data_IF_896166442605
#
_entry.id   IF_896166442605
#
_cell.length_a   1.000
_cell.length_b   1.000
_cell.length_c   1.000
_cell.angle_alpha   90.00
_cell.angle_beta   90.00
_cell.angle_gamma   90.00
#
_symmetry.space_group_name_H-M   'P 1'
#
loop_
_entity.id
_entity.type
_entity.pdbx_description
1 polymer ?
#
# COMPACT_ATOMS: atom_id res chain seq x y z
N UNK A 1 2.58 -4.92 0.49
CA UNK A 1 1.63 -5.67 -1.24
C UNK A 1 1.10 -4.83 -1.51
N UNK A 2 0.33 -3.47 -1.39
CA UNK A 2 -0.16 -3.06 -2.30
C UNK A 2 0.75 -2.37 -3.78
N UNK A 3 1.89 -2.59 -3.36
CA UNK A 3 2.77 -2.34 -4.46
C UNK A 3 3.62 -3.22 -5.34
N UNK A 4 3.37 -4.13 -5.06
CA UNK A 4 4.01 -5.74 -5.61
C UNK A 4 2.72 -6.15 -6.54
N UNK A 5 3.65 -6.37 -7.80
CA UNK A 5 3.16 -6.91 -8.83
C UNK A 5 2.78 -8.16 -9.56
N UNK A 6 3.58 -8.95 -7.92
CA UNK A 6 3.65 -10.50 -8.41
C UNK A 6 2.56 -11.05 -6.79
N UNK A 7 1.79 -10.32 -6.40
CA UNK A 7 1.11 -10.51 -5.62
C UNK A 7 -0.59 -10.03 -5.45
N UNK A 8 -1.57 -10.63 -5.49
CA UNK A 8 -2.70 -9.95 -5.10
C UNK A 8 -3.87 -11.15 -3.92
N UNK A 9 -4.99 -10.61 -3.69
CA UNK A 9 -5.78 -11.16 -2.86
C UNK A 9 -7.14 -11.48 -3.76
N UNK A 10 -8.04 -12.09 -3.26
CA UNK A 10 -9.00 -13.02 -3.76
C UNK A 10 -9.81 -12.63 -3.40
N UNK A 11 -11.22 -12.27 -3.36
CA UNK A 11 -12.34 -12.65 -2.53
C UNK A 11 -13.41 -14.18 -3.12
N UNK A 12 -14.16 -14.49 -2.44
CA UNK A 12 -15.55 -15.45 -2.88
C UNK A 12 -15.63 -14.90 -3.99
N UNK A 13 -16.23 -13.69 -4.00
CA UNK A 13 -17.00 -12.98 -5.17
C UNK A 13 -15.93 -12.55 -6.39
N UNK A 14 -14.54 -13.60 -6.59
CA UNK A 14 -13.93 -13.34 -7.31
C UNK A 14 -13.42 -11.94 -7.48
N UNK A 15 -13.21 -10.88 -6.96
CA UNK A 15 -12.99 -9.80 -6.52
C UNK A 15 -11.40 -9.54 -6.34
N UNK A 16 -10.40 -8.57 -7.13
CA UNK A 16 -8.84 -9.23 -6.73
C UNK A 16 -8.60 -7.73 -5.67
N UNK A 17 -7.59 -7.88 -5.31
CA UNK A 17 -7.41 -7.06 -4.35
C UNK A 17 -5.42 -7.04 -4.14
N UNK A 18 -4.78 -5.66 -4.36
CA UNK A 18 -3.71 -5.49 -4.13
C UNK A 18 -2.81 -5.68 -2.86
N UNK A 19 -4.08 -5.85 -1.84
CA UNK A 19 -3.58 -5.52 -0.16
C UNK A 19 -4.97 -6.30 0.57
N UNK A 20 -4.86 -7.08 1.43
CA UNK A 20 -5.48 -7.68 2.36
C UNK A 20 -6.07 -6.19 3.01
N UNK A 21 -5.89 -5.02 3.69
CA UNK A 21 -6.70 -4.02 4.15
C UNK A 21 -7.83 -3.84 2.95
N UNK A 22 -7.58 -3.97 1.54
CA UNK A 22 -8.93 -3.68 0.61
C UNK A 22 -9.57 -4.29 0.58
N UNK A 23 -9.93 -5.66 0.90
CA UNK A 23 -10.86 -6.90 0.88
C UNK A 23 -11.93 -6.33 1.80
N UNK A 24 -12.91 -6.25 0.40
CA UNK A 24 -14.37 -5.83 0.75
C UNK A 24 -14.65 -4.09 0.71
N UNK A 25 -13.71 -3.28 0.51
CA UNK A 25 -13.78 -2.30 -0.17
C UNK A 25 -13.95 -1.89 -1.47
N UNK A 26 -15.01 -1.72 -1.79
CA UNK A 26 -15.23 -1.91 -3.86
C UNK A 26 -14.14 -0.92 -4.04
N UNK A 27 -13.91 0.52 -3.63
CA UNK A 27 -13.29 1.45 -3.85
C UNK A 27 -11.43 0.87 -4.10
N UNK A 28 -11.35 -0.27 -3.52
CA UNK A 28 -9.87 -0.54 -3.60
C UNK A 28 -9.55 -1.71 -4.34
N UNK A 29 -10.87 -2.31 -5.43
CA UNK A 29 -11.03 -3.19 -6.10
C UNK A 29 -9.88 -3.42 -7.36
N UNK A 30 -9.28 -4.19 -8.06
CA UNK A 30 -8.34 -3.84 -9.13
C UNK A 30 -8.94 -4.95 -10.08
N UNK A 31 -10.01 -5.28 -10.22
CA UNK A 31 -10.57 -5.79 -11.33
C UNK A 31 -11.33 -7.36 -10.68
N UNK A 32 -11.68 -8.34 -11.16
CA UNK A 32 -12.03 -9.26 -10.91
C UNK A 32 -12.19 -10.51 -11.68
N UNK A 33 -12.56 -11.59 -11.35
CA UNK A 33 -12.13 -13.17 -11.94
C UNK A 33 -12.98 -12.87 -13.67
N UNK A 34 -14.17 -12.32 -13.83
CA UNK A 34 -14.87 -12.36 -14.70
C UNK A 34 -13.96 -11.55 -16.14
N UNK A 35 -13.74 -10.43 -15.44
CA UNK A 35 -13.54 -9.62 -16.46
C UNK A 35 -11.73 -9.27 -16.75
N UNK A 36 -11.10 -9.64 -15.77
CA UNK A 36 -9.72 -9.65 -15.65
C UNK A 36 -9.17 -8.54 -14.74
N UNK A 37 -7.75 -8.52 -14.46
CA UNK A 37 -7.13 -7.51 -13.79
C UNK A 37 -6.89 -5.68 -14.20
N UNK A 38 -7.78 -5.25 -13.95
CA UNK A 38 -6.86 -3.45 -13.62
C UNK A 38 -6.18 -2.97 -12.96
N UNK A 39 -4.89 -2.48 -13.30
CA UNK A 39 -3.99 -1.82 -12.53
C UNK A 39 -4.37 -0.63 -11.70
N UNK A 40 -5.65 0.19 -11.98
CA UNK A 40 -6.19 1.32 -11.28
C UNK A 40 -6.55 0.63 -9.45
N UNK A 41 -5.15 0.64 -8.41
CA UNK A 41 -5.24 0.87 -7.39
C UNK A 41 -4.96 1.76 -6.72
N UNK A 42 -6.14 2.02 -5.69
CA UNK A 42 -6.15 3.46 -4.77
C UNK A 42 -5.51 3.09 -4.23
N UNK A 43 -4.89 1.90 -3.36
CA UNK A 43 -4.18 2.02 -2.75
C UNK A 43 -2.84 1.66 -2.64
N UNK A 44 -2.16 2.11 -4.12
CA UNK A 44 -0.98 1.88 -4.11
C UNK A 44 -0.74 3.53 -4.94
N UNK A 45 -0.58 4.62 -3.70
CA UNK A 45 0.00 6.40 -3.84
C UNK A 45 0.84 5.85 -3.74
N UNK A 46 1.48 7.16 -5.43
CA UNK A 46 2.57 7.54 -5.78
C UNK A 46 2.76 8.79 -4.87
N UNK A 47 2.37 9.66 -4.08
CA UNK A 47 2.63 10.84 -3.25
C UNK A 47 3.77 10.84 -2.46
N UNK A 48 4.61 9.47 -2.41
CA UNK A 48 5.80 10.08 -2.48
C UNK A 48 7.01 10.44 -3.36
N UNK A 49 6.34 10.06 -4.63
CA UNK A 49 7.22 10.93 -5.85
C UNK A 49 6.98 12.62 -5.62
N UNK A 50 6.22 13.03 -5.24
CA UNK A 50 6.28 14.49 -4.82
C UNK A 50 6.85 14.90 -3.56
N UNK A 51 7.13 14.39 -2.13
CA UNK A 51 7.95 14.38 -1.53
C UNK A 51 9.38 14.47 -1.28
N UNK A 52 10.50 15.59 -1.51
CA UNK A 52 11.63 15.17 -1.30
C UNK A 52 12.08 14.53 -0.48
N UNK A 53 11.52 14.61 0.91
CA UNK A 53 12.13 13.68 2.22
C UNK A 53 12.26 12.76 1.52
N UNK A 54 10.91 11.75 0.66
CA UNK A 54 10.64 10.46 0.93
C UNK A 54 11.80 9.94 -0.36
N UNK A 55 11.86 11.00 -1.31
CA UNK A 55 13.08 11.26 -2.21
C UNK A 55 14.30 11.09 -1.77
N UNK A 56 15.02 11.10 -0.57
CA UNK A 56 15.87 11.26 -0.02
C UNK A 56 16.08 10.09 1.16
N UNK A 57 15.01 9.54 1.51
CA UNK A 57 14.73 8.60 2.72
C UNK A 57 16.00 7.35 1.50
N UNK A 58 16.31 6.28 2.91
CA UNK A 58 17.50 5.52 2.94
C UNK A 58 16.25 4.42 3.04
N UNK A 59 15.33 4.65 3.32
CA UNK A 59 14.22 3.02 3.44
C UNK A 59 13.28 3.40 2.69
N UNK A 60 13.03 4.18 1.48
CA UNK A 60 12.17 4.57 0.03
C UNK A 60 11.98 3.46 -0.47
N UNK A 61 12.65 2.50 -0.58
CA UNK A 61 12.51 1.06 -1.50
C UNK A 61 11.35 0.24 -1.00
N UNK A 62 11.81 0.23 0.88
CA UNK A 62 10.50 -0.72 1.71
C UNK A 62 9.62 0.05 2.08
N UNK A 63 9.28 1.27 1.77
CA UNK A 63 8.41 2.04 2.47
C UNK A 63 7.49 2.45 1.79
N UNK A 64 7.94 3.25 0.44
CA UNK A 64 7.11 3.54 -0.82
C UNK A 64 6.00 4.59 -0.19
N UNK A 65 6.03 5.83 0.44
CA UNK A 65 5.32 6.49 1.33
C UNK A 65 4.49 6.08 2.34
N UNK A 66 4.09 4.86 2.88
CA UNK A 66 3.76 4.39 4.10
C UNK A 66 2.96 3.34 3.84
N UNK A 67 2.35 2.48 4.96
CA UNK A 67 1.77 1.79 4.62
C UNK A 67 -0.20 2.31 4.89
N UNK A 68 -1.35 1.91 3.87
CA UNK A 68 -2.36 2.62 3.57
C UNK A 68 -3.16 2.20 4.73
N UNK A 69 -3.44 0.75 4.75
CA UNK A 69 -3.72 0.16 6.60
C UNK A 69 -3.36 1.40 7.74
N UNK A 70 -2.41 1.11 7.93
CA UNK A 70 -1.53 2.42 9.70
C UNK A 70 -2.35 3.29 8.98
N UNK A 71 -1.87 4.23 8.18
CA UNK A 71 -2.75 5.33 7.67
C UNK A 71 -3.98 5.58 7.95
N UNK A 72 -5.31 5.07 7.87
CA UNK A 72 -6.15 4.62 7.90
C UNK A 72 -6.51 4.48 9.51
N UNK A 73 -6.05 3.54 10.44
CA UNK A 73 -6.40 3.45 11.37
C UNK A 73 -5.56 4.29 12.34
N UNK A 74 -5.14 5.26 12.23
CA UNK A 74 -4.21 6.14 13.14
C UNK A 74 -5.24 7.79 13.09
N UNK A 75 -5.46 7.86 11.45
CA UNK A 75 -6.18 9.30 10.40
C UNK A 75 -7.29 8.83 9.93
N UNK A 76 -7.87 8.03 9.94
CA UNK A 76 -9.32 7.22 9.03
C UNK A 76 -9.22 7.80 7.62
N UNK A 77 -7.81 8.21 6.97
CA UNK A 77 -7.63 8.39 6.06
C UNK A 77 -6.65 7.62 5.15
N UNK A 78 -6.55 7.18 4.25
CA UNK A 78 -5.72 6.72 3.32
C UNK A 78 -4.72 7.52 1.85
N UNK A 79 -5.13 8.89 2.09
CA UNK A 79 -4.51 9.65 1.42
C UNK A 79 -2.92 10.34 1.88
N UNK A 80 -2.19 10.51 0.87
CA UNK A 80 -1.16 11.42 1.50
C UNK A 80 0.61 10.67 1.81
N UNK A 81 1.31 10.90 2.65
CA UNK A 81 2.53 10.04 3.16
C UNK A 81 2.35 9.71 4.34
N UNK A 82 2.28 8.88 5.32
CA UNK A 82 2.45 8.42 6.00
C UNK A 82 3.65 7.63 6.31
N UNK A 83 4.17 8.55 7.33
CA UNK A 83 6.14 8.60 7.86
C UNK A 83 5.97 7.58 8.91
N UNK A 84 6.30 6.21 8.75
CA UNK A 84 6.70 5.67 10.05
C UNK A 84 8.23 5.11 9.71
N UNK A 85 9.22 6.09 9.65
CA UNK A 85 10.73 6.25 9.75
C UNK A 85 11.31 5.55 10.71
N UNK A 86 10.70 5.94 11.89
CA UNK A 86 11.93 5.22 13.21
C UNK A 86 10.89 3.89 13.81
N UNK A 87 9.41 3.60 13.23
CA UNK A 87 9.35 1.84 13.59
C UNK A 87 10.26 1.13 12.87
N UNK A 88 10.09 1.55 11.08
CA UNK A 88 10.87 0.78 10.25
C UNK A 88 12.38 0.67 10.86
N UNK A 89 12.76 1.77 10.98
CA UNK A 89 14.33 2.01 11.89
C UNK A 89 14.97 0.51 12.77
N UNK A 90 14.13 0.18 13.65
CA UNK A 90 13.79 -0.17 14.48
C UNK A 90 13.37 -1.81 14.30
N UNK A 91 12.74 -1.94 13.31
CA UNK A 91 12.42 -3.42 13.21
C UNK A 91 13.19 -3.94 11.59
N UNK A 92 14.21 -3.11 11.23
CA UNK A 92 15.28 -3.50 10.19
C UNK A 92 16.47 -3.72 11.24
N UNK A 93 16.87 -3.32 12.72
CA UNK A 93 17.92 -3.73 13.89
C UNK A 93 17.88 -5.17 14.34
N UNK A 94 16.28 -5.45 13.97
CA UNK A 94 15.92 -6.86 14.93
C UNK A 94 16.34 -8.06 13.82
N UNK A 95 16.40 -7.57 12.45
CA UNK A 95 16.30 -8.80 11.25
C UNK A 95 17.79 -8.41 10.55
N UNK A 96 18.23 -7.84 11.01
CA UNK A 96 19.65 -7.49 10.79
C UNK A 96 20.94 -7.80 11.96
#
# INVERSE_FOLDING_TARGET
MAHSQSSLAMSPDGKFYNCLFGVGREVCSVGNLDVGYEPMNRLATYAYLDDTRCLRCELLESCRGGCRYDSYMETGSIEGIFCKKEALRRMRSILL
#
